data_IF_204857566826
#
_entry.id   IF_204857566826
#
_cell.length_a   1.000
_cell.length_b   1.000
_cell.length_c   1.000
_cell.angle_alpha   90.00
_cell.angle_beta   90.00
_cell.angle_gamma   90.00
#
_symmetry.space_group_name_H-M   'P 1'
#
loop_
_entity.id
_entity.type
_entity.pdbx_description
1 polymer ?
#
# COMPACT_ATOMS: atom_id res chain seq x y z
N UNK A 1 31.74 -55.00 8.60
CA UNK A 1 31.68 -53.67 7.59
C UNK A 1 29.90 -53.18 7.10
N UNK A 2 29.22 -52.03 7.60
CA UNK A 2 28.55 -51.96 6.87
C UNK A 2 28.67 -51.48 5.24
N UNK A 3 27.76 -52.11 4.43
CA UNK A 3 27.87 -51.66 3.13
C UNK A 3 27.18 -50.44 2.64
N UNK A 4 28.61 -49.11 2.66
CA UNK A 4 27.86 -47.37 2.05
C UNK A 4 27.03 -47.78 0.61
N UNK A 5 25.39 -47.98 0.67
CA UNK A 5 24.81 -48.02 -1.00
C UNK A 5 25.37 -46.98 -1.59
N UNK A 6 25.97 -46.60 -2.60
CA UNK A 6 26.15 -45.38 -3.16
C UNK A 6 24.75 -45.13 -4.13
N UNK A 7 24.68 -43.25 -4.66
CA UNK A 7 23.54 -42.93 -4.91
C UNK A 7 23.72 -43.15 -6.53
N UNK A 8 23.06 -43.43 -7.46
CA UNK A 8 22.73 -44.21 -8.84
C UNK A 8 22.65 -42.46 -9.33
N UNK A 9 23.42 -42.54 -10.63
CA UNK A 9 23.05 -41.67 -11.83
C UNK A 9 21.72 -41.67 -12.57
N UNK A 10 21.30 -42.53 -12.91
CA UNK A 10 19.60 -42.79 -13.15
C UNK A 10 18.70 -42.32 -12.31
N UNK A 11 19.07 -42.30 -10.60
CA UNK A 11 18.28 -41.92 -9.87
C UNK A 11 18.53 -40.44 -9.53
N UNK A 12 19.65 -39.93 -9.94
CA UNK A 12 19.18 -38.59 -9.97
C UNK A 12 18.99 -37.75 -11.50
N UNK A 13 19.13 -38.39 -12.22
CA UNK A 13 18.57 -37.99 -13.31
C UNK A 13 16.63 -37.94 -13.26
N UNK A 14 16.53 -38.82 -12.82
CA UNK A 14 14.52 -38.87 -12.74
C UNK A 14 14.28 -38.20 -11.75
N UNK A 15 15.29 -37.56 -10.52
CA UNK A 15 14.55 -36.95 -9.59
C UNK A 15 14.44 -35.20 -10.46
N UNK A 16 16.07 -34.84 -10.90
CA UNK A 16 15.75 -33.46 -11.70
C UNK A 16 14.91 -33.85 -13.05
N UNK A 17 14.52 -34.63 -13.47
CA UNK A 17 13.31 -35.05 -14.53
C UNK A 17 12.11 -34.27 -14.01
N UNK A 18 11.80 -34.47 -12.98
CA UNK A 18 10.31 -34.77 -12.13
C UNK A 18 10.69 -33.44 -11.47
N UNK A 19 11.51 -32.62 -10.68
CA UNK A 19 11.30 -31.55 -10.32
C UNK A 19 11.12 -30.67 -11.69
N UNK A 20 11.83 -30.99 -12.75
CA UNK A 20 11.54 -29.91 -14.02
C UNK A 20 10.83 -29.95 -14.51
N UNK A 21 9.36 -30.72 -14.02
CA UNK A 21 8.04 -30.68 -14.56
C UNK A 21 7.38 -29.75 -13.97
N UNK A 22 7.39 -30.29 -12.71
CA UNK A 22 7.04 -29.53 -11.18
C UNK A 22 7.05 -28.41 -11.58
N UNK A 23 8.53 -27.85 -11.88
CA UNK A 23 8.50 -26.27 -11.82
C UNK A 23 8.10 -25.27 -12.92
N UNK A 24 8.18 -26.45 -14.18
CA UNK A 24 7.60 -25.74 -15.82
C UNK A 24 5.98 -25.40 -15.40
N UNK A 25 5.62 -25.78 -14.24
CA UNK A 25 3.99 -25.40 -14.40
C UNK A 25 3.95 -24.71 -13.01
N UNK A 26 4.83 -25.00 -12.19
CA UNK A 26 4.24 -23.88 -10.47
C UNK A 26 4.69 -22.46 -10.86
N UNK A 27 5.88 -22.56 -11.65
CA UNK A 27 6.73 -20.99 -11.42
C UNK A 27 5.63 -20.08 -12.63
N UNK A 28 5.03 -20.24 -13.36
CA UNK A 28 3.88 -19.18 -13.89
C UNK A 28 3.05 -18.90 -12.87
N UNK A 29 2.41 -20.00 -12.58
CA UNK A 29 0.81 -19.94 -11.49
C UNK A 29 1.79 -19.10 -10.27
N UNK A 30 2.93 -19.61 -9.65
CA UNK A 30 3.16 -18.67 -8.75
C UNK A 30 3.13 -17.38 -8.90
N UNK A 31 3.95 -16.93 -9.81
CA UNK A 31 3.86 -15.41 -10.89
C UNK A 31 2.52 -14.48 -10.93
N UNK A 32 1.65 -15.37 -11.13
CA UNK A 32 0.21 -15.28 -11.56
C UNK A 32 -0.38 -14.97 -10.24
N UNK A 33 -0.26 -15.72 -8.41
CA UNK A 33 -0.79 -15.35 -7.80
C UNK A 33 -0.16 -14.22 -7.06
N UNK A 34 1.41 -14.00 -7.41
CA UNK A 34 2.63 -12.66 -6.83
C UNK A 34 1.55 -11.79 -7.09
N UNK A 35 1.19 -11.28 -8.47
CA UNK A 35 0.78 -10.86 -9.51
C UNK A 35 -0.86 -10.32 -8.82
N UNK A 36 -1.71 -10.98 -8.62
CA UNK A 36 -2.99 -10.62 -7.99
C UNK A 36 -2.96 -10.51 -6.51
N UNK A 37 -2.03 -10.87 -5.81
CA UNK A 37 -1.82 -10.60 -4.42
C UNK A 37 -0.84 -9.08 -4.24
N UNK A 38 -0.34 -8.08 -5.46
CA UNK A 38 -0.17 -7.06 -5.62
C UNK A 38 -0.75 -6.05 -5.86
N UNK A 39 -1.73 -6.17 -6.56
CA UNK A 39 -2.96 -5.60 -7.22
C UNK A 39 -4.01 -5.00 -5.67
N UNK A 40 -4.12 -6.86 -5.03
CA UNK A 40 -5.11 -6.76 -3.76
C UNK A 40 -4.72 -6.19 -2.45
N UNK A 41 -3.00 -5.71 -2.76
CA UNK A 41 -2.43 -4.63 -1.50
C UNK A 41 -2.64 -3.12 -1.97
N UNK A 42 -2.44 -2.87 -3.22
CA UNK A 42 -2.85 -1.40 -3.70
C UNK A 42 -3.85 -1.27 -3.02
N UNK A 43 -5.34 -2.23 -3.80
CA UNK A 43 -6.68 -1.55 -3.64
C UNK A 43 -6.80 -1.64 -2.12
N UNK A 44 -6.43 -2.60 -1.16
CA UNK A 44 -6.55 -1.88 0.26
C UNK A 44 -5.78 -1.02 1.09
N UNK A 45 -4.63 -0.65 0.44
CA UNK A 45 -3.93 0.87 0.99
C UNK A 45 -4.62 1.93 0.52
N UNK A 46 -5.31 2.08 -0.76
CA UNK A 46 -5.86 3.11 -1.78
C UNK A 46 -7.26 2.99 -0.42
N UNK A 47 -8.09 2.18 0.00
CA UNK A 47 -8.78 1.72 0.93
C UNK A 47 -8.88 2.83 1.91
N UNK A 48 -7.75 2.09 3.23
CA UNK A 48 -7.48 2.63 3.84
C UNK A 48 -6.99 4.00 4.19
N UNK A 49 -6.34 4.33 3.10
CA UNK A 49 -5.93 6.05 3.05
C UNK A 49 -7.15 7.09 2.55
N UNK A 50 -8.50 6.19 1.82
CA UNK A 50 -9.57 6.84 1.49
C UNK A 50 -10.25 7.07 3.34
N UNK A 51 -10.19 5.82 3.98
CA UNK A 51 -11.09 6.72 4.88
C UNK A 51 -10.22 7.54 5.86
N UNK A 52 -9.06 7.28 6.11
CA UNK A 52 -7.98 8.81 6.48
C UNK A 52 -8.38 9.63 6.49
N UNK A 53 -8.02 10.14 4.67
CA UNK A 53 -8.45 11.27 3.90
C UNK A 53 -9.57 11.88 4.58
N UNK A 54 -11.18 11.02 4.76
CA UNK A 54 -12.30 11.75 5.11
C UNK A 54 -12.21 12.26 6.09
N UNK A 55 -11.35 11.50 7.30
CA UNK A 55 -11.56 12.06 8.71
C UNK A 55 -10.70 13.42 8.35
N UNK A 56 -9.44 13.56 8.28
CA UNK A 56 -8.55 14.78 8.20
C UNK A 56 -9.16 15.64 7.35
N UNK A 57 -10.41 15.35 6.15
CA UNK A 57 -10.86 16.81 5.54
C UNK A 57 -11.99 17.35 6.73
N UNK A 58 -12.55 15.77 7.10
CA UNK A 58 -13.72 16.52 8.08
C UNK A 58 -13.05 17.56 9.16
N UNK A 59 -11.78 16.66 10.16
CA UNK A 59 -10.70 17.66 10.87
C UNK A 59 -10.68 19.34 10.70
N UNK A 60 -10.59 19.13 8.98
CA UNK A 60 -9.87 20.61 8.80
C UNK A 60 -11.29 21.48 8.30
N UNK A 61 -12.42 20.76 7.70
CA UNK A 61 -13.63 21.56 7.84
C UNK A 61 -14.59 21.96 9.00
N UNK A 62 -14.13 21.27 10.38
CA UNK A 62 -14.79 21.59 11.61
C UNK A 62 -14.55 22.48 12.38
N UNK A 63 -15.21 22.78 13.12
CA UNK A 63 -15.48 24.69 13.71
C UNK A 63 -14.63 24.58 14.74
N UNK A 64 -13.59 23.53 15.14
CA UNK A 64 -12.73 23.57 15.95
C UNK A 64 -11.94 22.54 15.80
N UNK A 65 -10.84 22.86 14.79
CA UNK A 65 -9.98 22.23 13.89
C UNK A 65 -8.75 21.52 14.92
N UNK A 66 -8.76 22.21 16.49
CA UNK A 66 -7.39 21.91 17.35
C UNK A 66 -7.58 20.95 18.44
N UNK A 67 -8.98 20.81 18.29
CA UNK A 67 -10.01 19.29 19.20
C UNK A 67 -9.78 17.99 18.51
N UNK A 68 -10.11 18.39 17.25
CA UNK A 68 -10.42 17.22 16.30
C UNK A 68 -9.04 16.50 16.00
N UNK A 69 -8.01 17.99 15.80
CA UNK A 69 -6.76 17.39 15.76
C UNK A 69 -6.22 16.30 16.33
N UNK A 70 -6.76 15.72 17.74
CA UNK A 70 -5.84 14.49 18.43
C UNK A 70 -6.67 13.59 18.21
N UNK A 71 -7.80 13.46 17.07
CA UNK A 71 -8.54 11.87 17.30
C UNK A 71 -8.00 11.28 15.74
N UNK A 72 -6.87 11.85 15.16
CA UNK A 72 -6.76 11.21 13.81
C UNK A 72 -5.01 11.50 14.33
N UNK A 73 -4.91 10.30 13.43
CA UNK A 73 -3.11 10.40 12.67
C UNK A 73 -2.83 11.00 11.98
N UNK A 74 -2.06 12.17 12.21
CA UNK A 74 -1.88 13.41 10.93
C UNK A 74 -0.69 13.02 10.46
N UNK A 75 0.71 12.27 11.47
CA UNK A 75 1.72 11.60 11.17
C UNK A 75 2.19 10.65 10.33
N UNK A 76 1.42 9.43 10.15
CA UNK A 76 0.77 8.47 9.92
C UNK A 76 1.97 7.14 10.21
N UNK A 77 2.07 6.84 11.67
CA UNK A 77 2.98 6.18 12.03
C UNK A 77 1.90 4.48 12.55
N UNK A 78 0.39 4.73 13.14
CA UNK A 78 -0.67 3.84 12.93
C UNK A 78 -1.27 4.17 14.29
N UNK A 79 -0.34 5.50 15.22
CA UNK A 79 -0.88 5.86 16.23
C UNK A 79 -1.59 7.03 16.93
N UNK A 80 -2.44 7.53 17.45
CA UNK A 80 -3.29 8.40 17.82
C UNK A 80 -2.25 9.03 19.18
N UNK A 81 -1.45 9.69 19.10
CA UNK A 81 -0.44 10.23 20.01
C UNK A 81 0.06 11.82 20.17
N UNK A 82 0.70 11.98 21.11
CA UNK A 82 0.64 13.55 21.24
C UNK A 82 1.93 14.25 20.21
N UNK A 83 2.27 13.21 19.41
CA UNK A 83 2.88 14.03 18.23
C UNK A 83 1.92 13.77 16.74
N UNK A 84 0.83 13.77 17.11
CA UNK A 84 -0.45 14.47 15.90
C UNK A 84 -0.63 15.55 16.40
N UNK A 85 -0.12 16.67 15.63
CA UNK A 85 -0.20 17.74 15.67
C UNK A 85 -1.10 17.99 14.05
N UNK A 86 -2.34 19.35 14.02
CA UNK A 86 -2.81 19.57 13.49
C UNK A 86 -1.37 20.22 12.46
N UNK A 87 -1.30 19.93 10.97
CA UNK A 87 -0.21 20.45 10.42
C UNK A 87 -0.89 21.71 9.81
N UNK A 88 -2.13 22.39 9.70
CA UNK A 88 -2.35 23.47 9.45
C UNK A 88 -3.20 24.30 10.29
N UNK A 89 -3.14 25.09 11.33
CA UNK A 89 -3.99 25.74 12.37
C UNK A 89 -4.71 27.11 11.86
N UNK A 90 -4.59 27.64 10.71
CA UNK A 90 -4.77 28.62 10.18
C UNK A 90 -4.95 27.99 8.49
N UNK A 91 -6.51 28.20 7.93
CA UNK A 91 -6.90 27.75 6.48
C UNK A 91 -6.53 26.55 6.14
N UNK A 92 -6.60 25.53 6.51
CA UNK A 92 -6.52 24.19 6.17
C UNK A 92 -7.44 23.86 4.91
N UNK A 93 -6.75 23.03 3.88
CA UNK A 93 -7.73 23.02 2.93
C UNK A 93 -7.86 21.88 2.21
N UNK A 94 -8.47 20.66 1.50
CA UNK A 94 -8.31 19.51 0.42
C UNK A 94 -6.71 19.79 0.12
N UNK A 95 -6.40 20.71 -0.81
CA UNK A 95 -5.19 20.31 -1.51
C UNK A 95 -4.01 20.70 -0.31
N UNK A 96 -3.91 21.34 0.85
CA UNK A 96 -2.86 20.94 1.83
C UNK A 96 -3.00 19.78 2.44
N UNK A 97 -4.12 19.11 2.74
CA UNK A 97 -3.99 17.97 3.53
C UNK A 97 -3.47 16.87 1.97
N UNK A 98 -4.11 16.95 1.00
CA UNK A 98 -3.70 15.74 -0.36
C UNK A 98 -2.05 16.18 -0.21
N UNK A 99 -1.69 17.20 0.20
CA UNK A 99 0.01 17.36 0.11
C UNK A 99 0.89 17.27 0.94
N UNK A 100 -0.09 17.26 1.97
CA UNK A 100 0.86 16.63 3.39
C UNK A 100 1.09 15.26 3.65
N UNK A 101 -0.58 14.33 3.06
CA UNK A 101 -0.27 12.81 3.09
C UNK A 101 0.77 12.66 1.82
N UNK A 102 0.76 13.31 0.57
CA UNK A 102 1.70 12.92 -0.31
C UNK A 102 3.27 12.89 0.22
N UNK A 103 3.97 13.95 1.18
CA UNK A 103 5.11 14.33 1.67
C UNK A 103 5.30 13.43 2.78
N UNK A 104 4.37 12.91 4.07
CA UNK A 104 4.76 11.87 4.93
C UNK A 104 4.18 10.77 5.00
N UNK A 105 3.21 10.42 4.39
CA UNK A 105 2.46 9.33 4.49
C UNK A 105 3.20 8.54 3.07
N UNK A 106 3.33 8.99 1.74
CA UNK A 106 3.83 8.41 0.74
C UNK A 106 5.29 7.54 1.30
N UNK A 107 5.79 7.60 2.27
CA UNK A 107 7.06 7.10 2.99
C UNK A 107 6.81 5.66 3.51
N UNK A 108 5.32 5.75 3.38
CA UNK A 108 4.60 4.22 3.97
C UNK A 108 5.60 3.66 3.00
N UNK A 109 6.41 3.22 3.34
CA UNK A 109 7.69 1.53 2.74
C UNK A 109 6.42 1.07 3.14
N UNK A 110 5.87 -0.22 1.87
CA UNK A 110 5.30 -0.99 1.82
C UNK A 110 5.98 -2.04 2.66
N UNK A 111 5.61 -2.20 4.20
CA UNK A 111 6.50 -3.18 5.29
C UNK A 111 6.78 -4.72 4.70
N UNK A 112 8.04 -4.45 4.08
CA UNK A 112 8.45 -5.78 3.45
C UNK A 112 9.35 -6.57 4.25
N UNK A 113 8.94 -7.70 4.48
CA UNK A 113 9.63 -8.56 5.70
C UNK A 113 11.63 -8.72 5.50
N UNK A 114 11.91 -8.28 3.87
CA UNK A 114 12.88 -8.45 3.47
C UNK A 114 14.09 -6.79 3.44
N UNK A 115 13.37 -6.17 3.60
CA UNK A 115 14.09 -4.65 4.20
C UNK A 115 14.02 -3.81 2.21
N UNK A 116 14.92 -3.03 2.49
CA UNK A 116 14.37 -1.49 2.12
C UNK A 116 14.66 -1.46 0.88
N UNK A 117 14.25 -2.39 -0.20
CA UNK A 117 14.19 -2.29 -1.23
C UNK A 117 12.56 -2.63 -1.53
N UNK A 118 12.13 -1.68 -2.80
CA UNK A 118 11.02 -1.60 -3.41
C UNK A 118 10.88 -2.98 -4.12
N UNK A 119 10.81 -3.88 -3.66
CA UNK A 119 10.61 -5.10 -4.32
C UNK A 119 9.33 -5.44 -4.69
N UNK A 120 7.97 -5.11 -3.79
CA UNK A 120 6.82 -4.63 -4.79
C UNK A 120 6.25 -3.22 -4.43
N UNK A 121 6.86 -2.78 -5.85
CA UNK A 121 6.40 -1.64 -7.08
C UNK A 121 4.97 -2.15 -7.43
N UNK A 122 4.34 -2.49 -6.75
CA UNK A 122 2.56 -3.41 -6.90
C UNK A 122 2.01 -1.90 -7.50
N UNK A 123 1.83 -0.79 -7.66
CA UNK A 123 1.39 0.61 -8.24
C UNK A 123 1.38 1.72 -7.75
N UNK A 124 0.41 2.44 -7.98
CA UNK A 124 0.78 4.07 -7.81
C UNK A 124 -0.37 4.28 -7.43
N UNK A 125 -0.45 5.29 -6.03
CA UNK A 125 -1.64 6.05 -6.05
C UNK A 125 -1.55 7.81 -6.35
N UNK A 126 -2.48 8.20 -6.78
CA UNK A 126 -2.63 9.59 -7.04
C UNK A 126 -3.51 9.82 -6.02
N UNK A 127 -3.22 10.81 -5.61
CA UNK A 127 -4.63 11.73 -4.82
C UNK A 127 -4.60 13.58 -5.83
N UNK A 128 -5.76 13.48 -6.14
CA UNK A 128 -6.07 14.87 -6.65
C UNK A 128 -6.96 15.66 -5.79
N UNK A 129 -6.92 16.68 -5.01
CA UNK A 129 -7.83 17.69 -4.21
C UNK A 129 -8.32 18.49 -5.30
N UNK A 130 -9.42 18.67 -4.74
CA UNK A 130 -10.50 19.78 -5.02
C UNK A 130 -11.08 20.76 -4.04
N UNK A 131 -10.73 22.02 -3.47
CA UNK A 131 -11.23 22.68 -2.54
C UNK A 131 -12.27 23.64 -2.82
N UNK A 132 -12.72 23.35 -4.31
CA UNK A 132 -14.30 23.37 -4.07
C UNK A 132 -15.26 22.64 -3.65
N UNK A 133 -14.76 21.70 -3.81
CA UNK A 133 -16.05 20.05 -3.74
C UNK A 133 -15.32 19.96 -2.25
N UNK A 134 -14.65 20.62 -1.41
CA UNK A 134 -14.01 19.89 -0.21
C UNK A 134 -13.26 18.25 -0.22
N UNK A 135 -13.19 17.93 -1.13
CA UNK A 135 -12.76 16.78 -1.40
C UNK A 135 -11.32 16.10 -2.22
N UNK A 136 -11.27 14.97 -2.02
CA UNK A 136 -9.83 14.34 -2.67
C UNK A 136 -10.04 13.24 -3.56
N UNK A 137 -9.78 12.92 -4.94
CA UNK A 137 -10.33 12.49 -5.39
C UNK A 137 -8.26 11.02 -5.28
N UNK A 138 -9.03 9.93 -5.17
CA UNK A 138 -7.79 8.97 -5.06
C UNK A 138 -8.20 7.81 -6.28
N UNK A 139 -6.70 7.55 -6.61
CA UNK A 139 -7.01 6.61 -7.99
C UNK A 139 -5.63 5.65 -7.52
N UNK A 140 -5.89 4.54 -8.12
CA UNK A 140 -4.76 3.28 -7.94
C UNK A 140 -4.74 2.98 -9.05
N UNK A 141 -3.60 2.73 -9.33
CA UNK A 141 -3.24 1.95 -10.81
C UNK A 141 -1.97 0.29 -10.37
N UNK A 142 -2.24 -0.41 -11.25
CA UNK A 142 -1.11 -1.19 -11.23
C UNK A 142 0.41 -0.85 -11.33
N UNK A 143 1.06 -1.74 -11.79
CA UNK A 143 2.40 -1.65 -12.23
C UNK A 143 2.64 -1.16 -13.72
N UNK A 144 1.70 -1.69 -14.23
CA UNK A 144 1.27 -1.54 -16.25
C UNK A 144 0.59 0.21 -16.38
N UNK A 145 -0.25 0.47 -15.27
CA UNK A 145 -0.96 1.48 -15.46
C UNK A 145 -2.65 1.64 -15.64
N UNK A 146 -2.83 0.54 -15.59
CA UNK A 146 -4.50 -0.30 -15.46
C UNK A 146 -5.11 0.49 -14.13
N UNK A 147 -6.48 0.92 -13.99
CA UNK A 147 -6.85 1.70 -13.00
C UNK A 147 -7.37 0.84 -12.26
N UNK A 148 -7.13 0.12 -10.96
CA UNK A 148 -7.82 -0.81 -9.82
C UNK A 148 -8.49 -0.46 -9.01
N UNK A 149 -8.55 1.02 -8.60
CA UNK A 149 -9.73 1.86 -8.04
C UNK A 149 -9.58 3.22 -7.88
N UNK A 150 -10.62 4.19 -8.04
CA UNK A 150 -10.85 4.86 -8.17
C UNK A 150 -12.21 5.41 -7.16
N UNK A 151 -11.81 6.23 -6.06
CA UNK A 151 -13.06 6.84 -5.25
C UNK A 151 -12.63 8.46 -4.86
N UNK A 152 -13.66 8.56 -3.76
CA UNK A 152 -13.47 9.94 -3.40
C UNK A 152 -13.73 10.21 -2.04
N UNK A 153 -12.93 10.52 -1.47
CA UNK A 153 -12.70 11.38 0.05
C UNK A 153 -13.51 12.84 -0.01
N UNK A 154 -14.92 13.00 0.82
CA UNK A 154 -14.98 14.38 0.70
C UNK A 154 -15.20 14.66 2.60
N UNK A 155 -15.23 15.76 2.55
CA UNK A 155 -16.06 16.58 4.15
C UNK A 155 -17.19 16.76 3.92
N UNK A 156 -18.12 16.15 4.46
CA UNK A 156 -19.60 16.74 4.56
C UNK A 156 -20.07 17.96 5.02
#
# INVERSE_FOLDING_TARGET
>A
MTMRKGFTLIELLIVVAVILILAAIAIPAYLGVQERAKRANVVAQAKALKLELENMLEAVYAPSPSMVAKTIDWNGDGKIDRRDRVPFPRRANASRVANHVKRNWYKFKLNNPWGKKNVFKAGIIYLRASNKRKSITIKAYDDKGNLLYSDVASAE
#
